data_IF_156458943973
#
_entry.id   IF_156458943973
#
_cell.length_a   1.000
_cell.length_b   1.000
_cell.length_c   1.000
_cell.angle_alpha   90.00
_cell.angle_beta   90.00
_cell.angle_gamma   90.00
#
_symmetry.space_group_name_H-M   'P 1'
#
loop_
_entity.id
_entity.type
_entity.pdbx_description
1 polymer ?
#
# COMPACT_ATOMS: atom_id res chain seq x y z
N UNK A 1 12.92 -14.90 0.74
CA UNK A 1 12.25 -14.34 -0.95
C UNK A 1 12.23 -12.89 -0.71
N UNK A 2 13.18 -12.34 -1.68
CA UNK A 2 13.22 -10.59 -1.27
C UNK A 2 11.75 -9.94 -2.50
N UNK A 3 11.03 -9.50 -1.23
CA UNK A 3 9.67 -9.12 -2.54
C UNK A 3 9.96 -8.23 -3.25
N UNK A 4 10.43 -7.91 -4.17
CA UNK A 4 10.38 -6.80 -5.71
C UNK A 4 9.01 -6.66 -5.86
N UNK A 5 9.14 -4.95 -5.81
CA UNK A 5 7.76 -4.77 -6.52
C UNK A 5 8.10 -4.72 -8.13
N UNK A 6 7.36 -5.48 -8.75
CA UNK A 6 7.42 -5.49 -9.96
C UNK A 6 6.36 -4.53 -10.85
N UNK A 7 5.72 -3.53 -10.01
CA UNK A 7 4.87 -2.70 -9.87
C UNK A 7 5.27 -1.10 -10.67
N UNK A 8 4.52 -0.81 -11.45
CA UNK A 8 5.29 0.52 -11.91
C UNK A 8 5.02 1.54 -10.52
N UNK A 9 5.85 3.22 -10.48
CA UNK A 9 5.51 3.61 -9.06
C UNK A 9 5.96 5.11 -9.40
N UNK A 10 5.01 6.00 -9.07
CA UNK A 10 5.35 7.25 -9.21
C UNK A 10 6.59 7.43 -8.20
N UNK A 11 7.55 8.78 -9.22
CA UNK A 11 8.79 9.02 -8.24
C UNK A 11 9.47 10.46 -8.88
N UNK A 12 9.17 11.16 -7.45
CA UNK A 12 9.64 12.89 -8.18
C UNK A 12 11.11 12.28 -8.36
N UNK A 13 11.53 13.58 -8.88
CA UNK A 13 13.66 13.41 -9.02
C UNK A 13 13.21 15.35 -9.17
N UNK A 14 14.61 16.14 -8.31
CA UNK A 14 14.70 17.41 -8.59
C UNK A 14 15.41 17.58 -9.09
N UNK A 15 15.55 18.60 -10.47
CA UNK A 15 16.94 19.10 -11.34
C UNK A 15 16.24 20.20 -11.24
N UNK A 16 17.41 21.22 -11.50
CA UNK A 16 17.52 22.74 -11.44
C UNK A 16 16.47 23.58 -10.57
N UNK A 17 16.26 23.03 -9.62
CA UNK A 17 15.47 23.28 -8.46
C UNK A 17 14.06 23.54 -9.07
N UNK A 18 13.41 22.34 -9.94
CA UNK A 18 12.28 22.12 -9.90
C UNK A 18 12.13 20.61 -9.86
N UNK A 19 10.22 20.42 -9.19
CA UNK A 19 10.00 18.69 -9.02
C UNK A 19 9.75 18.13 -10.58
N UNK A 20 10.15 16.99 -10.63
CA UNK A 20 9.89 16.15 -11.87
C UNK A 20 9.00 15.14 -11.70
N UNK A 21 7.88 14.38 -12.36
CA UNK A 21 7.27 13.58 -12.19
C UNK A 21 7.95 12.21 -13.38
N UNK A 22 8.05 10.53 -12.64
CA UNK A 22 8.30 9.44 -13.42
C UNK A 22 7.77 8.56 -13.40
N UNK A 23 7.21 7.97 -14.16
CA UNK A 23 6.50 6.38 -13.59
C UNK A 23 8.01 5.62 -13.72
N UNK A 24 8.26 4.99 -12.84
CA UNK A 24 9.50 4.18 -12.67
C UNK A 24 9.44 2.52 -12.49
N UNK A 25 9.90 1.20 -13.02
CA UNK A 25 9.62 0.40 -12.40
C UNK A 25 11.46 -0.13 -11.85
N UNK A 26 11.22 -0.90 -10.12
CA UNK A 26 12.07 -1.68 -10.25
C UNK A 26 12.98 -2.64 -11.09
N UNK A 27 13.93 -2.45 -11.68
CA UNK A 27 14.66 -3.68 -12.38
C UNK A 27 15.94 -3.90 -11.31
N UNK A 28 16.49 -5.39 -11.77
CA UNK A 28 17.83 -5.29 -11.36
C UNK A 28 18.72 -5.05 -12.28
N UNK A 29 19.93 -4.87 -11.82
CA UNK A 29 20.77 -4.22 -13.10
C UNK A 29 22.00 -4.65 -12.07
N UNK A 30 22.97 -5.46 -13.08
CA UNK A 30 24.28 -5.99 -11.88
C UNK A 30 24.12 -6.98 -11.22
N UNK A 31 22.88 -7.39 -10.97
CA UNK A 31 22.29 -7.76 -9.50
C UNK A 31 21.96 -7.22 -8.23
N UNK A 32 21.53 -5.51 -8.90
CA UNK A 32 20.95 -4.66 -7.49
C UNK A 32 20.09 -4.36 -8.04
N UNK A 33 19.48 -3.73 -7.45
CA UNK A 33 17.76 -3.00 -7.40
C UNK A 33 18.03 -1.72 -7.99
N UNK A 34 17.49 -1.47 -9.04
CA UNK A 34 17.35 0.07 -9.68
C UNK A 34 16.08 0.47 -10.54
N UNK A 35 16.11 1.64 -9.91
CA UNK A 35 14.62 2.02 -10.47
C UNK A 35 14.84 2.59 -11.88
N UNK A 36 13.91 2.32 -12.92
CA UNK A 36 14.35 2.32 -14.37
C UNK A 36 13.07 3.44 -14.83
N UNK A 37 13.29 4.41 -15.31
CA UNK A 37 12.47 5.87 -15.54
C UNK A 37 11.25 4.53 -17.12
N UNK A 38 10.46 4.45 -16.80
CA UNK A 38 9.80 4.14 -18.23
C UNK A 38 8.80 5.32 -18.59
N UNK A 39 8.73 6.44 -17.96
CA UNK A 39 7.83 7.33 -18.35
C UNK A 39 8.25 8.61 -17.72
N UNK A 40 8.33 10.05 -18.49
CA UNK A 40 8.13 11.11 -17.99
C UNK A 40 6.91 11.93 -17.97
N UNK A 41 6.70 12.20 -16.34
CA UNK A 41 5.59 12.87 -16.23
C UNK A 41 5.10 14.43 -16.74
N UNK A 42 6.48 15.08 -16.79
CA UNK A 42 6.74 16.58 -16.01
C UNK A 42 6.21 17.13 -14.67
N UNK A 43 6.02 18.77 -14.97
CA UNK A 43 5.62 19.02 -13.20
C UNK A 43 4.49 18.69 -12.97
N UNK A 44 4.20 18.87 -12.09
CA UNK A 44 2.93 18.80 -11.12
C UNK A 44 1.95 19.27 -11.89
N UNK A 45 1.67 20.78 -12.33
CA UNK A 45 0.99 21.50 -12.98
C UNK A 45 0.79 20.63 -14.66
N UNK A 46 2.00 20.07 -15.21
CA UNK A 46 1.68 19.72 -16.69
C UNK A 46 0.78 18.18 -16.16
N UNK A 47 0.95 17.57 -15.07
CA UNK A 47 0.19 16.25 -15.00
C UNK A 47 -1.49 16.62 -14.86
N UNK A 48 -1.49 17.97 -13.98
CA UNK A 48 -2.84 18.36 -13.58
C UNK A 48 -3.61 18.61 -14.96
N UNK A 49 -2.94 19.34 -15.76
CA UNK A 49 -3.68 19.88 -17.05
C UNK A 49 -3.82 18.92 -17.91
N UNK A 50 -3.03 18.20 -18.28
CA UNK A 50 -3.31 16.73 -19.08
C UNK A 50 -4.46 15.70 -18.29
N UNK A 51 -4.93 15.63 -16.96
CA UNK A 51 -5.55 15.17 -16.57
C UNK A 51 -7.01 15.39 -16.47
N UNK A 52 -7.01 16.84 -16.55
CA UNK A 52 -8.04 17.98 -16.30
C UNK A 52 -8.22 18.19 -18.29
N UNK A 53 -7.94 18.18 -18.91
CA UNK A 53 -7.62 18.32 -20.37
C UNK A 53 -8.93 16.55 -20.73
N UNK A 54 -9.11 16.05 -20.30
CA UNK A 54 -9.71 15.21 -20.84
C UNK A 54 -9.95 13.69 -21.35
N UNK A 55 -8.14 13.24 -20.02
CA UNK A 55 -7.90 12.12 -20.32
C UNK A 55 -8.98 11.19 -19.17
N UNK A 56 -8.80 12.16 -18.39
CA UNK A 56 -10.15 11.60 -17.15
C UNK A 56 -11.77 11.47 -17.51
N UNK A 57 -12.21 11.41 -18.50
CA UNK A 57 -13.66 11.52 -18.66
C UNK A 57 -14.32 10.55 -18.08
N UNK A 58 -13.89 9.24 -18.54
CA UNK A 58 -14.56 8.30 -17.81
C UNK A 58 -13.92 7.19 -17.33
N UNK A 59 -12.89 7.33 -17.03
CA UNK A 59 -12.20 6.52 -15.71
C UNK A 59 -12.38 5.94 -14.36
N UNK A 60 -13.55 4.89 -14.75
CA UNK A 60 -14.12 4.36 -13.23
C UNK A 60 -12.84 3.55 -12.58
N UNK A 61 -12.17 3.87 -11.83
CA UNK A 61 -10.90 3.61 -11.08
C UNK A 61 -11.63 2.99 -9.54
N UNK A 62 -11.38 1.73 -9.49
CA UNK A 62 -11.77 1.03 -8.14
C UNK A 62 -10.46 1.13 -7.42
N UNK A 63 -9.96 1.06 -6.36
CA UNK A 63 -8.62 0.84 -6.03
C UNK A 63 -9.12 -0.73 -4.96
N UNK A 64 -8.31 -1.49 -4.73
CA UNK A 64 -8.49 -2.61 -3.83
C UNK A 64 -7.24 -2.76 -3.08
N UNK A 65 -6.82 -1.65 -1.91
CA UNK A 65 -5.58 -1.70 -1.16
C UNK A 65 -6.02 -2.96 -0.17
N UNK A 66 -6.82 -3.18 -0.12
CA UNK A 66 -7.29 -4.43 1.06
C UNK A 66 -7.84 -5.70 0.77
N UNK A 67 -7.95 -5.98 -0.81
CA UNK A 67 -8.22 -7.55 -1.12
C UNK A 67 -7.45 -8.18 -0.36
N UNK A 68 -6.22 -8.48 -0.34
CA UNK A 68 -5.47 -9.61 0.35
C UNK A 68 -5.89 -9.60 2.24
N UNK A 69 -5.48 -8.45 2.77
CA UNK A 69 -6.31 -8.18 4.08
C UNK A 69 -7.64 -9.23 4.19
N UNK A 70 -8.44 -8.76 3.28
CA UNK A 70 -9.80 -8.74 3.34
C UNK A 70 -10.37 -10.76 3.39
N UNK A 71 -9.19 -11.27 2.35
CA UNK A 71 -9.06 -12.69 1.82
C UNK A 71 -8.50 -13.17 3.20
N UNK A 72 -7.41 -12.89 3.50
CA UNK A 72 -6.43 -13.49 4.97
C UNK A 72 -7.90 -13.63 6.01
N UNK A 73 -8.59 -12.51 6.23
CA UNK A 73 -9.69 -12.30 7.29
C UNK A 73 -10.58 -13.44 7.13
N UNK A 74 -10.88 -13.48 5.95
CA UNK A 74 -11.81 -14.84 5.36
C UNK A 74 -11.70 -15.80 6.06
N UNK A 75 -10.33 -16.36 5.37
CA UNK A 75 -9.73 -17.39 5.67
C UNK A 75 -9.48 -17.81 7.45
N UNK A 76 -9.29 -16.41 7.88
CA UNK A 76 -9.19 -16.64 9.16
C UNK A 76 -10.49 -17.11 10.28
N UNK A 77 -11.36 -16.26 9.33
CA UNK A 77 -12.93 -16.72 9.97
C UNK A 77 -13.25 -18.67 10.02
N UNK A 78 -12.71 -18.43 8.66
CA UNK A 78 -13.36 -20.14 7.92
C UNK A 78 -12.62 -21.15 8.64
N UNK A 79 -11.45 -20.62 9.45
CA UNK A 79 -11.02 -22.20 9.80
C UNK A 79 -11.15 -21.52 11.56
N UNK A 80 -12.18 -20.77 12.05
CA UNK A 80 -12.06 -20.17 13.32
C UNK A 80 -10.84 -20.52 14.19
N UNK A 81 -9.82 -19.22 13.52
CA UNK A 81 -8.98 -18.74 14.16
C UNK A 81 -9.32 -18.25 15.88
N UNK A 82 -9.86 -17.45 15.61
CA UNK A 82 -10.16 -16.53 16.65
C UNK A 82 -10.70 -17.78 18.58
N UNK A 83 -11.93 -18.61 17.42
CA UNK A 83 -11.73 -19.80 18.73
C UNK A 83 -11.14 -20.59 19.30
N UNK A 84 -9.98 -21.13 18.46
CA UNK A 84 -9.05 -21.91 18.40
C UNK A 84 -8.14 -21.04 19.49
N UNK A 85 -8.36 -19.77 19.18
CA UNK A 85 -7.26 -19.00 20.22
C UNK A 85 -7.59 -18.94 21.61
N UNK A 86 -8.83 -18.33 21.18
CA UNK A 86 -9.36 -18.55 22.74
C UNK A 86 -9.58 -19.50 24.01
N UNK A 87 -9.74 -21.09 22.98
CA UNK A 87 -10.11 -22.44 23.64
C UNK A 87 -8.50 -22.40 24.43
N UNK A 88 -7.63 -22.09 24.00
CA UNK A 88 -6.15 -22.24 24.00
C UNK A 88 -5.97 -21.43 24.88
N UNK A 89 -6.25 -19.99 25.02
CA UNK A 89 -5.28 -19.12 25.67
C UNK A 89 -5.92 -18.69 27.31
N UNK A 90 -5.96 -18.97 28.53
CA UNK A 90 -6.51 -18.54 29.01
C UNK A 90 -6.71 -17.13 29.11
N UNK A 91 -7.77 -16.98 30.10
CA UNK A 91 -8.46 -15.60 29.80
C UNK A 91 -7.68 -14.82 31.50
N UNK A 92 -6.94 -13.82 31.04
CA UNK A 92 -6.13 -12.87 31.94
C UNK A 92 -7.05 -12.32 32.62
N UNK A 93 -7.55 -12.58 34.06
CA UNK A 93 -8.29 -12.43 35.06
C UNK A 93 -7.66 -11.54 36.09
N UNK A 94 -7.05 -10.03 34.89
CA UNK A 94 -6.47 -8.64 35.71
C UNK A 94 -7.64 -7.63 34.93
N UNK A 95 -7.85 -7.21 34.91
CA UNK A 95 -8.99 -5.80 35.36
C UNK A 95 -10.61 -5.56 35.57
N UNK A 96 -10.59 -6.57 36.79
CA UNK A 96 -11.55 -6.04 37.88
C UNK A 96 -11.28 -5.97 39.07
N UNK A 97 -10.86 -4.78 39.87
CA UNK A 97 -10.53 -4.65 41.12
C UNK A 97 -9.95 -3.33 40.79
N UNK A 98 -10.19 -2.63 40.61
CA UNK A 98 -9.92 -0.65 41.06
C UNK A 98 -11.39 -0.46 40.28
N UNK A 99 -12.49 -0.26 41.16
CA UNK A 99 -13.56 0.83 42.44
C UNK A 99 -14.42 -0.36 43.37
N UNK A 100 -13.09 -0.11 44.96
CA UNK A 100 -14.27 0.00 45.95
C UNK A 100 -13.49 -0.63 47.13
N UNK A 101 -12.09 0.78 47.49
CA UNK A 101 -12.15 0.78 48.77
C UNK A 101 -11.33 2.02 48.88
N UNK A 102 -11.54 2.99 49.76
CA UNK A 102 -10.87 4.19 49.79
C UNK A 102 -12.65 5.60 49.69
#
# INVERSE_FOLDING_TARGET
MEVYTTMASLQQRISGGYKYWYIVESRRVNGKPRPIPLLYLGKADDILKRLQGGICKNIKCKSFSHGAVAALLQVADDIEVIDIINKYVPKNKKMENSSVMG
#
